data_IF_297001045372
#
_entry.id   IF_297001045372
#
_cell.length_a   1.000
_cell.length_b   1.000
_cell.length_c   1.000
_cell.angle_alpha   90.00
_cell.angle_beta   90.00
_cell.angle_gamma   90.00
#
_symmetry.space_group_name_H-M   'P 1'
#
loop_
_entity.id
_entity.type
_entity.pdbx_description
1 polymer ?
#
# COMPACT_ATOMS: atom_id res chain seq x y z
N UNK A 1 38.78 -43.56 -36.16
CA UNK A 1 37.77 -42.59 -36.67
C UNK A 1 37.66 -41.53 -35.28
N UNK A 2 37.84 -40.33 -35.78
CA UNK A 2 38.14 -38.57 -34.37
C UNK A 2 37.06 -38.54 -33.23
N UNK A 3 38.08 -39.04 -32.47
CA UNK A 3 37.70 -38.51 -30.97
C UNK A 3 37.51 -36.46 -31.06
N UNK A 4 36.33 -36.08 -30.98
CA UNK A 4 35.96 -34.29 -30.15
C UNK A 4 35.11 -34.36 -29.05
N UNK A 5 36.23 -34.29 -27.97
CA UNK A 5 36.33 -33.45 -26.96
C UNK A 5 36.67 -32.27 -26.96
N UNK A 6 35.33 -30.93 -27.14
CA UNK A 6 35.15 -30.18 -27.49
C UNK A 6 34.77 -29.51 -25.72
N UNK A 7 36.70 -29.22 -25.52
CA UNK A 7 35.89 -28.25 -24.01
C UNK A 7 36.05 -26.93 -24.67
N UNK A 8 34.76 -26.49 -23.98
CA UNK A 8 34.37 -25.11 -24.51
C UNK A 8 34.39 -24.42 -23.21
N UNK A 9 36.36 -24.02 -22.80
CA UNK A 9 36.17 -22.87 -22.19
C UNK A 9 34.93 -21.66 -22.38
N UNK A 10 34.49 -21.67 -21.42
CA UNK A 10 33.60 -20.26 -20.84
C UNK A 10 34.23 -19.84 -19.56
N UNK A 11 35.16 -19.30 -19.68
CA UNK A 11 35.67 -18.02 -18.85
C UNK A 11 34.07 -17.32 -18.24
N UNK A 12 33.22 -17.61 -18.02
CA UNK A 12 32.13 -16.67 -17.15
C UNK A 12 32.73 -16.24 -15.84
N UNK A 13 33.81 -14.85 -16.55
CA UNK A 13 34.39 -14.05 -15.06
C UNK A 13 33.37 -13.39 -14.52
N UNK A 14 32.53 -13.97 -13.19
CA UNK A 14 31.52 -13.11 -12.26
C UNK A 14 32.90 -12.03 -11.73
N UNK A 15 32.61 -11.32 -12.36
CA UNK A 15 32.76 -9.74 -11.93
C UNK A 15 32.11 -9.36 -10.97
N UNK A 16 32.29 -9.40 -9.81
CA UNK A 16 32.26 -8.91 -8.48
C UNK A 16 32.02 -7.35 -8.84
N UNK A 17 31.10 -7.17 -9.25
CA UNK A 17 30.09 -5.79 -9.20
C UNK A 17 30.83 -5.41 -7.92
N UNK A 18 31.44 -5.06 -7.34
CA UNK A 18 31.44 -3.92 -6.18
C UNK A 18 30.27 -3.23 -6.41
N UNK A 19 29.28 -3.32 -5.51
CA UNK A 19 28.03 -2.62 -4.74
C UNK A 19 29.03 -1.66 -4.15
N UNK A 20 28.73 -0.66 -4.68
CA UNK A 20 29.57 0.66 -4.19
C UNK A 20 28.62 0.57 -3.06
N UNK A 21 29.28 0.47 -1.60
CA UNK A 21 28.35 0.54 -0.20
C UNK A 21 28.27 2.65 -0.33
N UNK A 22 27.08 2.91 -1.34
CA UNK A 22 26.40 4.47 -0.76
C UNK A 22 25.25 3.98 -0.08
N UNK A 23 25.77 3.73 1.05
CA UNK A 23 24.77 4.49 1.63
C UNK A 23 24.78 5.99 1.77
N UNK A 24 24.15 6.59 0.86
CA UNK A 24 23.72 7.79 0.92
C UNK A 24 22.76 7.72 1.92
N UNK A 25 23.48 8.14 3.04
CA UNK A 25 23.10 8.91 4.17
C UNK A 25 22.23 9.97 3.45
N UNK A 26 20.76 9.93 3.36
CA UNK A 26 19.84 10.87 2.85
C UNK A 26 20.27 11.92 3.90
N UNK A 27 20.47 13.24 3.64
CA UNK A 27 20.28 14.60 4.71
C UNK A 27 19.24 14.19 4.77
N UNK A 28 19.14 13.81 6.45
CA UNK A 28 18.02 14.55 7.32
C UNK A 28 17.03 14.92 7.37
N UNK A 29 16.20 14.78 6.23
CA UNK A 29 15.30 16.12 6.26
C UNK A 29 14.07 16.29 7.75
N UNK A 30 14.76 17.17 7.91
CA UNK A 30 13.90 18.27 9.28
C UNK A 30 12.35 17.40 9.10
N UNK A 31 11.63 16.49 9.48
CA UNK A 31 10.35 16.31 9.29
C UNK A 31 9.80 17.52 10.16
N UNK A 32 9.10 18.20 9.08
CA UNK A 32 7.97 19.25 9.63
C UNK A 32 7.61 18.45 10.40
N UNK A 33 8.00 19.33 12.29
CA UNK A 33 7.50 19.06 13.39
C UNK A 33 6.38 18.98 13.57
N UNK A 34 6.20 17.37 13.61
CA UNK A 34 4.04 16.72 14.18
C UNK A 34 3.44 17.73 14.63
N UNK A 35 2.67 18.66 13.86
CA UNK A 35 1.78 19.42 14.40
C UNK A 35 1.03 18.36 14.96
N UNK A 36 1.04 18.19 16.57
CA UNK A 36 0.55 17.48 17.11
C UNK A 36 -1.36 17.53 16.77
N UNK A 37 -1.77 16.03 16.41
CA UNK A 37 -3.24 16.26 16.10
C UNK A 37 -3.41 16.66 17.46
N UNK A 38 -4.43 17.77 17.50
CA UNK A 38 -5.30 18.12 18.49
C UNK A 38 -6.34 17.51 17.75
N UNK A 39 -7.20 16.32 18.45
CA UNK A 39 -7.86 15.59 18.87
C UNK A 39 -9.08 16.26 18.07
N UNK A 40 -9.32 15.69 16.48
CA UNK A 40 -10.97 15.87 16.38
C UNK A 40 -11.69 15.35 17.47
N UNK A 41 -12.11 16.64 18.39
CA UNK A 41 -13.52 16.32 19.50
C UNK A 41 -14.72 15.61 17.95
N UNK A 42 -15.30 15.47 19.11
CA UNK A 42 -16.39 14.61 18.31
C UNK A 42 -17.48 15.60 17.34
N UNK A 43 -17.49 15.22 16.48
CA UNK A 43 -18.30 15.77 15.42
C UNK A 43 -19.67 16.20 16.14
N UNK A 44 -19.68 17.56 16.10
CA UNK A 44 -21.03 17.92 16.64
C UNK A 44 -22.01 17.35 15.48
N UNK A 45 -23.39 17.02 16.08
CA UNK A 45 -24.21 16.65 15.30
C UNK A 45 -24.82 17.65 14.31
N UNK A 46 -25.51 16.99 13.08
CA UNK A 46 -25.91 18.35 12.05
C UNK A 46 -26.63 18.42 12.90
N UNK A 47 -27.39 19.39 13.70
CA UNK A 47 -28.49 19.85 13.54
C UNK A 47 -29.08 20.70 12.50
N UNK A 48 -30.34 19.51 11.76
CA UNK A 48 -30.85 19.75 10.47
C UNK A 48 -31.37 21.31 10.79
N UNK A 49 -30.99 22.12 10.35
CA UNK A 49 -31.18 23.79 10.22
C UNK A 49 -32.57 23.10 9.36
N UNK A 50 -33.81 23.67 10.25
CA UNK A 50 -35.08 23.63 9.69
C UNK A 50 -34.98 25.27 9.39
N UNK A 51 -35.70 25.16 8.26
CA UNK A 51 -35.98 26.62 7.36
C UNK A 51 -36.76 27.39 8.00
N UNK A 52 -36.05 28.06 9.07
CA UNK A 52 -36.76 29.22 9.61
C UNK A 52 -37.07 30.77 8.51
N UNK A 53 -38.13 30.94 8.14
CA UNK A 53 -38.99 31.57 7.28
C UNK A 53 -38.95 32.98 7.94
N UNK A 54 -37.38 34.08 8.07
CA UNK A 54 -37.28 35.43 8.81
C UNK A 54 -38.48 36.03 8.06
N UNK A 55 -39.46 36.43 9.42
CA UNK A 55 -40.52 37.40 9.63
C UNK A 55 -39.42 38.63 9.51
N UNK A 56 -39.30 39.28 8.68
CA UNK A 56 -38.76 40.65 8.95
C UNK A 56 -39.81 41.67 9.11
N UNK A 57 -40.04 42.18 10.39
CA UNK A 57 -41.20 43.30 10.44
C UNK A 57 -40.92 44.33 9.46
N UNK A 58 -42.21 44.89 9.00
CA UNK A 58 -42.01 46.29 8.54
C UNK A 58 -42.60 46.90 9.88
N UNK A 59 -41.91 47.70 10.11
CA UNK A 59 -42.09 48.82 10.36
C UNK A 59 -43.16 49.55 9.86
N UNK A 60 -44.19 50.19 10.49
CA UNK A 60 -45.58 50.81 9.77
C UNK A 60 -44.88 52.50 9.13
N UNK A 61 -44.35 52.63 7.96
CA UNK A 61 -44.51 53.59 7.77
C UNK A 61 -46.12 54.47 6.66
N UNK A 62 -46.62 55.47 7.09
CA UNK A 62 -48.04 55.62 6.53
C UNK A 62 -47.71 56.17 4.99
N UNK A 63 -48.16 55.18 4.75
CA UNK A 63 -48.61 54.80 3.13
C UNK A 63 -48.86 56.61 2.77
N UNK A 64 -48.74 57.38 1.86
CA UNK A 64 -49.73 58.47 1.23
C UNK A 64 -50.00 57.81 0.08
N UNK A 65 -51.37 58.05 -0.35
CA UNK A 65 -51.40 57.49 -1.51
C UNK A 65 -51.35 57.78 -2.37
N UNK A 66 -50.29 56.29 -3.58
CA UNK A 66 -49.75 56.74 -4.38
C UNK A 66 -50.85 56.69 -5.63
N UNK A 67 -51.16 57.83 -6.46
CA UNK A 67 -52.26 57.88 -7.24
C UNK A 67 -51.80 57.10 -8.33
N UNK A 68 -51.93 55.43 -8.64
CA UNK A 68 -51.33 55.08 -10.09
C UNK A 68 -51.78 55.66 -11.11
N UNK A 69 -50.71 56.63 -11.78
CA UNK A 69 -51.31 56.66 -12.82
C UNK A 69 -52.01 55.99 -13.92
N UNK A 70 -52.84 56.38 -14.69
CA UNK A 70 -54.13 55.65 -15.64
C UNK A 70 -53.35 54.91 -16.16
N UNK A 71 -53.35 54.07 -16.49
CA UNK A 71 -52.32 53.28 -17.80
C UNK A 71 -53.36 53.37 -18.93
N UNK A 72 -53.35 54.67 -19.53
CA UNK A 72 -53.79 54.51 -20.88
C UNK A 72 -53.45 53.27 -21.75
N UNK A 73 -54.32 52.74 -21.73
CA UNK A 73 -54.20 51.49 -22.50
C UNK A 73 -54.30 51.93 -24.13
N UNK A 74 -53.01 52.36 -24.58
CA UNK A 74 -52.95 52.68 -26.20
C UNK A 74 -52.62 51.58 -26.23
N UNK A 75 -53.49 51.43 -27.84
CA UNK A 75 -53.19 50.02 -29.00
C UNK A 75 -52.11 50.52 -29.45
N UNK A 76 -51.63 49.20 -29.34
CA UNK A 76 -49.96 49.04 -30.16
C UNK A 76 -49.77 49.35 -31.49
N UNK A 77 -49.20 50.18 -31.56
CA UNK A 77 -49.02 50.67 -33.11
C UNK A 77 -48.08 49.76 -33.96
N UNK A 78 -47.68 49.77 -35.02
CA UNK A 78 -46.56 48.99 -36.17
C UNK A 78 -45.64 49.56 -35.66
N UNK A 79 -45.20 50.11 -34.81
CA UNK A 79 -44.00 50.88 -35.08
C UNK A 79 -43.53 50.99 -33.77
N UNK A 80 -44.82 50.32 -32.57
CA UNK A 80 -43.88 50.37 -31.20
C UNK A 80 -43.24 49.15 -30.83
N UNK A 81 -42.85 48.39 -31.45
CA UNK A 81 -41.65 47.30 -31.68
C UNK A 81 -40.37 48.00 -31.67
N UNK A 82 -40.27 49.31 -32.71
CA UNK A 82 -39.19 49.97 -32.95
C UNK A 82 -38.71 50.75 -31.94
N UNK A 83 -39.48 51.09 -31.19
CA UNK A 83 -39.28 52.55 -30.17
C UNK A 83 -38.90 51.40 -29.16
N UNK A 84 -39.38 50.65 -28.74
CA UNK A 84 -39.10 49.60 -27.61
C UNK A 84 -37.25 49.23 -28.16
N UNK A 85 -37.37 48.84 -28.86
CA UNK A 85 -35.96 48.47 -29.04
C UNK A 85 -34.90 49.40 -29.32
N UNK A 86 -35.25 50.44 -29.75
CA UNK A 86 -34.44 51.99 -29.72
C UNK A 86 -34.03 51.88 -28.26
N UNK A 87 -34.88 52.35 -27.13
CA UNK A 87 -35.24 52.06 -25.84
C UNK A 87 -34.09 51.27 -25.08
N UNK A 88 -34.81 50.10 -25.20
CA UNK A 88 -34.02 48.94 -24.53
C UNK A 88 -32.30 48.86 -24.77
N UNK A 89 -31.88 49.55 -25.85
CA UNK A 89 -30.43 48.99 -26.52
C UNK A 89 -29.94 50.18 -27.38
N UNK A 90 -30.86 51.03 -28.04
CA UNK A 90 -30.14 51.96 -28.42
C UNK A 90 -29.29 53.13 -27.70
N UNK A 91 -28.28 53.55 -27.99
CA UNK A 91 -27.47 54.61 -26.91
C UNK A 91 -27.67 56.27 -27.51
N UNK A 92 -29.31 56.10 -27.98
CA UNK A 92 -29.74 57.57 -28.33
C UNK A 92 -30.29 58.06 -26.82
N UNK A 93 -30.61 59.41 -27.22
CA UNK A 93 -30.42 60.33 -25.84
C UNK A 93 -31.95 60.10 -25.69
N UNK A 94 -32.75 60.14 -24.39
CA UNK A 94 -33.89 60.21 -24.15
C UNK A 94 -34.81 61.07 -25.14
N UNK A 95 -34.79 62.69 -24.87
CA UNK A 95 -35.09 63.16 -25.92
C UNK A 95 -35.34 62.73 -27.20
N UNK A 96 -34.21 62.66 -27.84
CA UNK A 96 -34.19 61.95 -29.32
C UNK A 96 -34.78 60.76 -29.65
N UNK A 97 -35.08 60.08 -28.71
CA UNK A 97 -35.99 58.66 -28.47
C UNK A 97 -37.73 59.04 -28.35
N UNK A 98 -38.51 60.07 -28.04
CA UNK A 98 -39.31 61.36 -27.56
C UNK A 98 -39.73 61.29 -29.58
N UNK A 99 -38.72 62.18 -29.52
CA UNK A 99 -38.97 63.27 -30.97
C UNK A 99 -38.97 61.71 -32.05
N UNK A 100 -38.08 60.67 -32.08
CA UNK A 100 -38.27 59.73 -33.19
C UNK A 100 -40.13 58.87 -32.65
N UNK A 101 -40.26 58.97 -31.67
CA UNK A 101 -41.13 58.04 -31.29
C UNK A 101 -42.66 58.79 -32.11
N UNK A 102 -42.89 60.26 -31.78
CA UNK A 102 -43.17 61.14 -32.36
C UNK A 102 -42.95 61.03 -33.95
N UNK A 103 -42.60 61.24 -34.55
CA UNK A 103 -42.55 61.58 -36.11
C UNK A 103 -42.15 60.09 -36.92
N UNK A 104 -42.51 59.17 -36.34
CA UNK A 104 -42.60 57.69 -36.76
C UNK A 104 -43.78 57.61 -36.98
N UNK A 105 -44.67 58.06 -36.63
CA UNK A 105 -46.31 58.10 -37.24
C UNK A 105 -46.23 58.53 -38.52
N UNK A 106 -45.84 59.82 -38.82
CA UNK A 106 -45.83 60.91 -40.14
C UNK A 106 -44.61 60.45 -41.07
N UNK A 107 -44.40 59.47 -40.71
CA UNK A 107 -42.91 58.88 -41.58
C UNK A 107 -43.16 57.81 -41.78
N UNK A 108 -43.52 56.71 -41.02
CA UNK A 108 -43.93 55.26 -41.48
C UNK A 108 -45.76 55.30 -42.19
N UNK A 109 -46.55 56.03 -41.46
CA UNK A 109 -47.97 56.59 -42.06
C UNK A 109 -48.03 57.29 -43.32
N UNK A 110 -47.01 57.50 -43.60
CA UNK A 110 -47.30 58.05 -45.26
C UNK A 110 -46.49 57.32 -46.16
N UNK A 111 -46.97 57.24 -47.44
CA UNK A 111 -46.17 56.81 -48.80
C UNK A 111 -44.83 56.84 -48.93
N UNK A 112 -43.92 56.40 -49.67
CA UNK A 112 -42.68 56.23 -49.83
C UNK A 112 -42.24 57.88 -50.75
N UNK A 113 -43.20 57.59 -51.37
CA UNK A 113 -43.04 58.68 -52.91
C UNK A 113 -43.32 59.85 -52.04
N UNK A 114 -44.43 60.02 -50.87
CA UNK A 114 -45.07 60.98 -50.39
C UNK A 114 -44.03 61.65 -49.70
N UNK A 115 -43.18 60.86 -49.00
CA UNK A 115 -42.68 61.33 -47.75
C UNK A 115 -41.37 62.54 -48.10
N UNK A 116 -41.52 63.51 -46.63
CA UNK A 116 -40.71 64.72 -46.83
C UNK A 116 -38.83 64.43 -46.97
N UNK A 117 -38.64 65.08 -47.59
CA UNK A 117 -36.63 64.72 -47.47
C UNK A 117 -36.10 64.78 -45.58
N UNK A 118 -37.36 65.22 -44.80
CA UNK A 118 -36.55 65.07 -43.14
C UNK A 118 -37.33 63.88 -42.40
N UNK A 119 -38.42 63.37 -43.17
CA UNK A 119 -38.65 61.70 -42.76
C UNK A 119 -37.92 60.97 -43.04
N UNK A 120 -37.25 61.15 -44.46
CA UNK A 120 -36.47 60.24 -45.28
C UNK A 120 -35.27 59.84 -43.98
N UNK A 121 -35.06 61.29 -43.85
CA UNK A 121 -33.13 61.17 -43.07
C UNK A 121 -34.11 60.67 -41.74
N UNK A 122 -34.94 61.15 -40.73
CA UNK A 122 -35.17 60.26 -39.64
C UNK A 122 -35.31 58.42 -39.73
N UNK A 123 -36.11 58.53 -40.97
CA UNK A 123 -36.05 56.76 -40.81
C UNK A 123 -34.51 55.92 -41.25
N UNK A 124 -33.44 56.81 -41.96
CA UNK A 124 -32.19 56.68 -42.13
C UNK A 124 -31.46 56.41 -40.64
N UNK A 125 -31.70 57.38 -40.02
CA UNK A 125 -30.95 57.58 -38.51
C UNK A 125 -31.73 56.43 -37.93
N UNK A 126 -33.05 56.18 -37.80
CA UNK A 126 -33.39 55.08 -37.53
C UNK A 126 -32.66 53.76 -37.20
N UNK A 127 -32.89 53.33 -39.22
CA UNK A 127 -32.49 52.44 -39.57
C UNK A 127 -30.80 52.25 -39.01
N UNK A 128 -30.30 52.96 -39.59
CA UNK A 128 -28.73 52.89 -38.74
C UNK A 128 -28.49 52.52 -37.36
N UNK A 129 -29.22 52.83 -36.21
CA UNK A 129 -29.60 52.87 -35.07
C UNK A 129 -29.91 51.32 -34.93
N UNK A 130 -31.09 50.89 -35.60
CA UNK A 130 -31.06 49.09 -35.56
C UNK A 130 -30.25 48.29 -36.45
N UNK A 131 -29.66 48.88 -37.00
CA UNK A 131 -28.52 48.14 -37.42
C UNK A 131 -27.70 47.67 -36.43
N UNK A 132 -26.62 48.92 -36.17
CA UNK A 132 -25.87 48.89 -34.98
C UNK A 132 -26.49 47.73 -33.61
N UNK A 133 -27.64 47.85 -32.99
CA UNK A 133 -28.02 46.59 -32.17
C UNK A 133 -28.12 45.79 -32.87
N UNK A 134 -28.47 45.76 -33.82
CA UNK A 134 -28.18 44.04 -34.68
C UNK A 134 -26.94 43.65 -34.80
N UNK A 135 -26.15 44.56 -35.46
CA UNK A 135 -24.70 44.16 -35.37
C UNK A 135 -24.33 43.86 -33.88
N UNK A 136 -24.40 44.28 -32.83
CA UNK A 136 -24.02 44.20 -31.63
C UNK A 136 -24.38 42.63 -30.64
N UNK A 137 -25.57 42.68 -31.11
CA UNK A 137 -26.47 41.12 -30.53
C UNK A 137 -25.63 40.11 -31.47
N UNK A 138 -25.25 40.18 -32.77
CA UNK A 138 -24.58 39.66 -33.31
C UNK A 138 -22.69 39.18 -32.81
N UNK A 139 -22.20 40.54 -32.65
CA UNK A 139 -20.81 40.04 -32.09
C UNK A 139 -21.22 39.12 -30.68
N UNK A 140 -22.03 39.73 -30.05
CA UNK A 140 -22.22 38.99 -28.24
C UNK A 140 -22.47 37.07 -28.87
N UNK A 141 -23.76 37.36 -29.97
CA UNK A 141 -23.86 35.77 -30.17
C UNK A 141 -22.64 35.34 -30.63
N UNK A 142 -21.81 35.46 -31.30
CA UNK A 142 -21.05 35.08 -32.07
C UNK A 142 -19.86 34.42 -30.65
N UNK A 143 -19.75 35.88 -29.73
CA UNK A 143 -18.66 35.34 -28.55
C UNK A 143 -19.27 34.47 -28.10
N UNK A 144 -20.96 34.29 -27.39
CA UNK A 144 -20.86 33.73 -26.49
C UNK A 144 -21.10 31.69 -26.97
N UNK A 145 -21.21 31.66 -28.51
CA UNK A 145 -21.22 30.76 -29.48
C UNK A 145 -19.80 30.08 -28.75
N UNK A 146 -18.97 31.22 -29.53
CA UNK A 146 -16.92 30.77 -28.81
C UNK A 146 -16.94 30.33 -27.90
N UNK A 147 -17.37 30.84 -26.38
CA UNK A 147 -17.37 30.33 -25.26
C UNK A 147 -17.80 29.44 -25.27
N UNK A 148 -18.81 28.77 -25.82
CA UNK A 148 -20.01 27.39 -25.74
C UNK A 148 -18.50 26.45 -26.40
N UNK A 149 -17.82 26.83 -27.65
CA UNK A 149 -17.26 25.95 -28.27
C UNK A 149 -16.20 25.84 -27.24
N UNK A 150 -15.27 26.39 -26.87
CA UNK A 150 -14.37 26.24 -26.07
C UNK A 150 -14.64 25.74 -24.59
N UNK A 151 -15.51 25.59 -24.34
CA UNK A 151 -16.02 25.35 -22.79
C UNK A 151 -16.35 23.57 -23.00
N UNK A 152 -16.83 23.07 -24.24
CA UNK A 152 -17.23 21.88 -24.41
C UNK A 152 -15.62 20.81 -25.03
N UNK A 153 -14.25 21.81 -25.62
CA UNK A 153 -13.14 21.24 -25.53
C UNK A 153 -12.65 21.20 -24.36
N UNK A 154 -12.80 21.88 -23.18
CA UNK A 154 -11.97 21.78 -21.97
C UNK A 154 -12.76 20.43 -21.43
N UNK A 155 -14.40 20.55 -21.17
CA UNK A 155 -14.82 19.44 -20.66
C UNK A 155 -14.35 17.97 -21.25
N UNK A 156 -14.33 17.62 -22.92
CA UNK A 156 -13.85 16.81 -23.69
C UNK A 156 -12.59 16.63 -22.97
N UNK A 157 -11.62 17.51 -23.21
CA UNK A 157 -10.52 16.58 -22.00
C UNK A 157 -10.31 16.62 -21.04
N UNK A 158 -11.08 17.03 -20.08
CA UNK A 158 -11.50 16.59 -18.78
C UNK A 158 -11.91 14.99 -18.47
N UNK A 159 -12.38 15.27 -19.16
CA UNK A 159 -13.95 13.94 -19.35
C UNK A 159 -12.47 12.83 -19.51
N UNK A 160 -11.60 12.79 -20.89
CA UNK A 160 -10.78 11.88 -20.97
C UNK A 160 -9.31 12.07 -19.83
N UNK A 161 -8.98 12.46 -19.62
CA UNK A 161 -8.29 13.18 -18.21
C UNK A 161 -8.81 12.03 -17.19
N UNK A 162 -10.20 12.17 -16.76
CA UNK A 162 -10.55 11.44 -15.61
C UNK A 162 -10.80 9.58 -15.72
N UNK A 163 -10.97 9.35 -16.97
CA UNK A 163 -10.71 8.42 -18.01
C UNK A 163 -9.38 7.36 -17.91
N UNK A 164 -8.37 8.33 -17.97
CA UNK A 164 -6.82 8.28 -17.87
C UNK A 164 -6.81 7.37 -16.09
N UNK A 165 -6.99 8.62 -15.29
CA UNK A 165 -6.81 8.97 -13.88
C UNK A 165 -7.57 7.21 -13.23
N UNK A 166 -8.98 7.18 -13.88
CA UNK A 166 -9.34 5.89 -13.00
C UNK A 166 -9.07 4.71 -13.92
N UNK A 167 -8.49 4.70 -14.83
CA UNK A 167 -7.52 3.29 -15.51
C UNK A 167 -6.34 3.56 -14.26
N UNK A 168 -5.63 4.16 -14.23
CA UNK A 168 -4.50 3.71 -13.50
C UNK A 168 -4.54 3.61 -12.04
N UNK A 169 -5.89 4.28 -11.49
CA UNK A 169 -6.31 4.33 -10.16
C UNK A 169 -6.26 2.33 -10.09
N UNK A 170 -7.44 1.89 -10.85
CA UNK A 170 -7.84 0.43 -11.36
C UNK A 170 -6.57 -0.62 -11.10
N UNK A 171 -5.39 -0.18 -11.70
CA UNK A 171 -4.11 -0.70 -11.96
C UNK A 171 -3.34 -1.15 -10.84
N UNK A 172 -3.08 0.00 -10.68
CA UNK A 172 -2.20 0.66 -8.72
C UNK A 172 -3.23 -0.79 -7.75
N UNK A 173 -4.68 -0.41 -7.74
CA UNK A 173 -5.55 -1.43 -6.75
C UNK A 173 -4.91 -2.57 -7.31
N UNK A 174 -5.45 -3.40 -8.39
CA UNK A 174 -4.74 -4.80 -8.93
C UNK A 174 -3.37 -4.87 -7.87
N UNK A 175 -2.51 -4.00 -8.31
CA UNK A 175 -0.91 -4.40 -7.89
C UNK A 175 -0.60 -4.29 -6.54
N UNK A 176 -1.54 -3.69 -5.66
CA UNK A 176 -2.13 -3.24 -4.19
C UNK A 176 -2.05 -4.77 -3.64
N UNK A 177 -3.17 -5.49 -4.46
CA UNK A 177 -4.10 -6.60 -3.82
C UNK A 177 -3.01 -7.47 -4.33
N UNK A 178 -2.11 -8.17 -5.25
CA UNK A 178 -1.11 -9.05 -5.94
C UNK A 178 -0.44 -8.76 -4.39
N UNK A 179 0.43 -7.46 -4.76
CA UNK A 179 1.35 -7.16 -3.00
C UNK A 179 1.44 -7.63 -1.81
N UNK A 180 -0.28 -7.20 -1.63
CA UNK A 180 -0.71 -8.38 -0.20
C UNK A 180 -0.32 -9.96 -0.14
N UNK A 181 -1.05 -9.97 -1.33
CA UNK A 181 -1.07 -11.83 -1.38
C UNK A 181 0.43 -12.42 -1.42
N UNK A 182 1.45 -11.53 -1.97
CA UNK A 182 2.21 -12.13 -1.87
C UNK A 182 3.04 -11.96 -0.68
N UNK A 183 2.97 -10.71 0.20
CA UNK A 183 3.64 -11.11 1.37
C UNK A 183 2.86 -11.61 2.64
N UNK A 184 1.66 -12.09 2.55
CA UNK A 184 1.17 -13.36 3.03
C UNK A 184 1.65 -14.64 3.68
N UNK A 185 2.16 -14.89 1.87
CA UNK A 185 2.60 -16.00 1.03
C UNK A 185 3.97 -15.86 2.02
N UNK A 186 4.42 -14.97 1.84
CA UNK A 186 6.30 -14.86 2.58
C UNK A 186 6.08 -14.79 4.25
N UNK A 187 4.68 -14.48 4.88
CA UNK A 187 4.89 -14.38 6.13
C UNK A 187 4.65 -16.09 6.77
N UNK A 188 3.95 -16.80 5.64
CA UNK A 188 3.72 -18.45 6.25
C UNK A 188 4.95 -18.92 6.08
N UNK A 189 5.77 -18.63 4.54
CA UNK A 189 7.37 -19.15 4.79
C UNK A 189 7.52 -19.23 5.39
N UNK A 190 8.02 -17.65 6.19
CA UNK A 190 8.84 -17.39 7.22
C UNK A 190 8.48 -18.10 8.43
N UNK A 191 7.10 -18.20 8.82
CA UNK A 191 6.62 -18.73 10.44
C UNK A 191 7.11 -20.27 10.00
N UNK A 192 6.67 -20.88 8.65
CA UNK A 192 7.15 -22.80 8.46
C UNK A 192 8.71 -22.59 8.77
N UNK A 193 9.57 -21.67 8.48
CA UNK A 193 10.65 -21.60 8.51
C UNK A 193 11.80 -21.66 9.89
N UNK A 194 11.02 -20.79 10.50
CA UNK A 194 11.03 -20.83 11.92
C UNK A 194 10.91 -21.84 13.02
N UNK A 195 9.53 -22.05 12.55
CA UNK A 195 9.20 -23.95 13.46
C UNK A 195 10.35 -24.84 13.18
N UNK A 196 10.63 -25.21 11.73
CA UNK A 196 11.36 -25.93 11.14
C UNK A 196 12.81 -26.07 11.79
N UNK A 197 13.19 -24.38 11.90
CA UNK A 197 14.60 -24.68 12.55
C UNK A 197 14.53 -24.51 14.59
N UNK A 198 13.30 -24.56 15.13
CA UNK A 198 13.33 -24.51 16.34
C UNK A 198 13.43 -26.49 16.68
N UNK A 199 12.19 -27.21 15.39
CA UNK A 199 13.06 -28.56 15.57
C UNK A 199 14.40 -28.86 15.71
N UNK A 200 14.68 -28.24 14.10
CA UNK A 200 16.44 -29.04 13.67
C UNK A 200 17.12 -28.60 15.25
N UNK A 201 16.65 -27.19 16.05
CA UNK A 201 17.66 -27.23 17.21
C UNK A 201 17.48 -28.00 18.57
N UNK A 202 16.39 -28.67 18.66
CA UNK A 202 15.78 -29.29 19.79
C UNK A 202 16.81 -30.75 19.44
N UNK A 203 16.52 -31.28 18.31
CA UNK A 203 17.01 -32.73 17.39
C UNK A 203 18.40 -32.55 17.40
N UNK A 204 19.24 -30.98 17.60
CA UNK A 204 20.47 -30.91 17.90
C UNK A 204 21.27 -31.13 18.95
N UNK A 205 20.69 -30.57 20.21
CA UNK A 205 20.58 -30.49 21.41
C UNK A 205 20.55 -32.21 22.05
N UNK A 206 19.97 -32.65 21.55
CA UNK A 206 19.49 -34.20 21.88
C UNK A 206 20.77 -35.32 21.24
N UNK A 207 20.99 -34.86 20.21
CA UNK A 207 22.12 -35.25 19.63
C UNK A 207 23.64 -34.92 20.51
N UNK A 208 24.12 -33.82 20.81
CA UNK A 208 24.59 -32.99 21.68
C UNK A 208 24.80 -34.14 23.12
N UNK A 209 23.67 -34.02 23.85
CA UNK A 209 23.46 -34.48 25.05
C UNK A 209 24.00 -36.29 25.05
N UNK A 210 23.91 -37.20 23.69
CA UNK A 210 23.84 -38.29 23.81
C UNK A 210 25.46 -38.51 23.10
N UNK A 211 25.77 -37.69 22.51
CA UNK A 211 27.64 -37.83 22.27
C UNK A 211 28.12 -37.33 23.59
N UNK A 212 27.88 -36.53 24.84
CA UNK A 212 28.41 -36.58 25.51
C UNK A 212 28.31 -37.45 26.43
N UNK A 213 27.13 -38.39 26.55
CA UNK A 213 26.72 -39.47 27.31
C UNK A 213 27.87 -40.57 27.02
N UNK A 214 27.83 -40.61 25.58
CA UNK A 214 28.53 -41.48 25.30
C UNK A 214 30.19 -41.64 25.46
N UNK A 215 30.70 -40.48 25.51
CA UNK A 215 31.62 -39.95 25.91
C UNK A 215 32.10 -40.17 27.04
N UNK A 216 31.43 -39.61 28.04
CA UNK A 216 31.95 -40.23 29.55
C UNK A 216 31.68 -41.61 29.63
N UNK A 217 30.82 -42.23 28.96
CA UNK A 217 30.43 -43.72 29.30
C UNK A 217 32.05 -44.44 28.45
N UNK A 218 32.47 -44.12 27.60
CA UNK A 218 33.86 -44.52 26.80
C UNK A 218 34.96 -43.71 28.12
N UNK A 219 35.32 -43.05 28.73
CA UNK A 219 36.46 -42.68 29.33
C UNK A 219 36.01 -43.23 31.25
N UNK A 220 34.67 -43.87 31.14
CA UNK A 220 34.72 -44.85 32.11
C UNK A 220 35.63 -46.01 32.26
N UNK A 221 34.86 -46.49 30.39
CA UNK A 221 35.44 -48.05 30.59
C UNK A 221 36.97 -48.34 30.06
N UNK A 222 37.62 -46.82 29.33
CA UNK A 222 39.00 -46.60 29.37
C UNK A 222 39.63 -46.57 30.87
N UNK A 223 38.71 -45.55 31.90
CA UNK A 223 39.47 -45.90 33.50
C UNK A 223 39.86 -47.30 33.62
N UNK A 224 38.40 -47.99 33.55
CA UNK A 224 37.99 -49.46 34.67
C UNK A 224 38.93 -50.37 33.83
N UNK A 225 39.37 -50.57 32.42
CA UNK A 225 39.95 -51.59 31.84
C UNK A 225 41.88 -50.80 32.74
N UNK A 226 42.07 -50.17 32.19
CA UNK A 226 43.72 -49.28 32.42
C UNK A 226 43.72 -49.48 34.24
N UNK A 227 43.03 -49.38 35.05
CA UNK A 227 43.15 -49.16 36.51
C UNK A 227 42.79 -50.77 37.31
N UNK A 228 41.60 -50.69 36.61
CA UNK A 228 41.20 -52.15 37.66
C UNK A 228 41.91 -53.56 36.65
N UNK A 229 40.87 -53.89 35.84
CA UNK A 229 40.90 -54.65 34.71
C UNK A 229 42.30 -55.48 34.22
N UNK A 230 43.03 -54.66 33.81
CA UNK A 230 44.47 -54.92 33.62
C UNK A 230 45.32 -55.35 34.92
N UNK A 231 44.81 -55.52 35.74
CA UNK A 231 46.30 -55.47 37.37
C UNK A 231 45.42 -56.46 37.68
N UNK A 232 43.57 -56.83 37.68
CA UNK A 232 43.09 -57.86 37.71
C UNK A 232 43.45 -58.95 37.31
N UNK A 233 43.82 -58.89 36.02
CA UNK A 233 44.01 -59.99 34.78
C UNK A 233 45.90 -60.07 34.89
N UNK A 234 46.74 -59.63 35.47
CA UNK A 234 47.59 -60.53 35.62
C UNK A 234 48.09 -60.69 37.23
N UNK A 235 47.14 -59.82 37.92
CA UNK A 235 47.19 -60.50 39.64
C UNK A 235 48.00 -60.12 40.11
N UNK A 236 48.55 -58.41 40.23
CA UNK A 236 49.10 -57.83 40.51
C UNK A 236 48.74 -56.57 41.91
N UNK A 237 47.15 -56.82 42.23
CA UNK A 237 46.17 -56.25 42.88
C UNK A 237 46.15 -56.81 44.47
N UNK A 238 46.16 -56.13 45.24
CA UNK A 238 45.64 -56.33 46.78
C UNK A 238 44.48 -56.79 46.81
N UNK A 239 43.73 -57.75 47.19
CA UNK A 239 42.13 -58.49 47.44
C UNK A 239 41.21 -58.54 46.15
N UNK A 240 42.08 -59.55 45.12
CA UNK A 240 41.21 -59.70 44.15
C UNK A 240 39.85 -59.47 44.19
N UNK A 241 38.98 -60.21 45.12
CA UNK A 241 37.30 -60.62 45.46
C UNK A 241 36.98 -59.38 45.10
N UNK A 242 37.21 -58.21 45.84
CA UNK A 242 36.19 -56.93 46.35
C UNK A 242 36.61 -55.86 44.71
N UNK A 243 37.80 -55.87 44.17
CA UNK A 243 38.06 -55.16 43.00
C UNK A 243 37.58 -55.91 41.78
N UNK A 244 37.48 -57.24 41.65
CA UNK A 244 36.87 -57.86 40.83
C UNK A 244 35.10 -57.45 40.86
N UNK A 245 34.14 -57.44 42.33
CA UNK A 245 33.10 -57.27 42.13
C UNK A 245 32.62 -55.46 42.01
N UNK A 246 33.70 -54.77 42.46
CA UNK A 246 33.68 -53.35 42.24
C UNK A 246 33.81 -53.35 40.63
N UNK A 247 34.54 -53.99 40.18
CA UNK A 247 34.40 -53.85 38.17
C UNK A 247 33.41 -54.31 37.76
N UNK A 248 33.01 -55.91 38.37
CA UNK A 248 31.26 -55.96 37.86
C UNK A 248 30.34 -55.09 38.41
N UNK A 249 30.35 -54.50 39.21
CA UNK A 249 29.24 -53.53 39.33
C UNK A 249 29.68 -52.09 38.76
N UNK A 250 30.62 -51.50 38.29
CA UNK A 250 30.64 -50.38 37.28
C UNK A 250 30.68 -51.14 35.75
N UNK A 251 30.76 -52.01 35.29
CA UNK A 251 30.56 -53.10 34.32
C UNK A 251 28.88 -52.89 33.95
N UNK A 252 28.66 -53.42 34.94
CA UNK A 252 27.04 -53.71 35.24
C UNK A 252 25.97 -51.67 35.30
N UNK A 253 26.61 -51.03 35.62
CA UNK A 253 26.44 -49.72 35.36
C UNK A 253 26.42 -49.59 33.52
N UNK A 254 27.20 -49.20 33.01
CA UNK A 254 27.54 -49.38 32.28
C UNK A 254 26.21 -50.13 30.96
N UNK A 255 25.54 -51.06 31.33
CA UNK A 255 24.76 -51.91 30.40
C UNK A 255 25.64 -53.24 29.86
N UNK A 256 26.47 -53.51 30.47
CA UNK A 256 27.10 -54.99 29.96
C UNK A 256 26.04 -56.19 30.53
N UNK A 257 26.19 -57.32 29.86
CA UNK A 257 25.26 -58.31 30.44
C UNK A 257 25.66 -59.13 31.83
N UNK A 258 24.91 -59.30 32.88
CA UNK A 258 24.84 -59.14 33.78
C UNK A 258 25.32 -60.76 34.01
N UNK A 259 24.70 -61.46 33.02
CA UNK A 259 24.78 -63.08 33.50
C UNK A 259 26.72 -63.34 32.98
N UNK A 260 27.47 -62.87 31.69
CA UNK A 260 28.69 -62.84 31.55
C UNK A 260 29.75 -62.63 32.89
N UNK A 261 29.26 -61.05 33.50
CA UNK A 261 29.43 -60.47 34.39
C UNK A 261 29.86 -61.40 35.68
N UNK A 262 29.09 -62.26 35.86
CA UNK A 262 28.88 -63.02 37.30
C UNK A 262 29.86 -63.83 37.04
N UNK A 263 30.05 -64.40 35.84
CA UNK A 263 30.69 -65.69 35.32
C UNK A 263 32.41 -65.10 35.70
N UNK A 264 32.43 -63.65 35.12
CA UNK A 264 33.89 -63.01 35.32
C UNK A 264 34.10 -62.47 36.62
N UNK A 265 33.20 -62.41 37.58
CA UNK A 265 33.31 -61.77 38.63
C UNK A 265 34.22 -63.05 39.63
N UNK A 266 33.97 -64.30 39.37
CA UNK A 266 34.55 -66.15 40.02
C UNK A 266 35.81 -65.93 39.55
N UNK A 267 35.78 -65.57 37.91
CA UNK A 267 37.17 -66.00 37.45
C UNK A 267 38.20 -64.35 38.42
N UNK A 268 37.76 -63.77 37.81
CA UNK A 268 38.81 -62.36 38.13
C UNK A 268 39.07 -62.97 39.90
N UNK A 269 38.38 -63.24 40.14
CA UNK A 269 38.11 -63.47 41.58
C UNK A 269 39.67 -64.52 42.35
N UNK A 270 40.06 -65.26 40.98
CA UNK A 270 41.13 -66.30 41.63
C UNK A 270 42.46 -65.51 40.97
N UNK A 271 43.62 -66.34 41.48
CA UNK A 271 44.86 -65.86 41.59
C UNK A 271 45.21 -66.63 40.05
N UNK A 272 46.13 -65.85 39.12
CA UNK A 272 46.39 -66.30 37.20
C UNK A 272 46.33 -68.18 37.71
N UNK A 273 47.15 -68.71 38.73
CA UNK A 273 47.75 -69.62 38.52
C UNK A 273 46.15 -70.81 38.61
N UNK A 274 45.79 -70.02 39.48
CA UNK A 274 44.25 -71.24 40.07
C UNK A 274 42.98 -71.21 39.04
N UNK A 275 43.47 -70.20 37.74
CA UNK A 275 42.52 -69.96 36.86
C UNK A 275 42.55 -71.42 36.16
N UNK A 276 40.82 -72.24 36.00
CA UNK A 276 40.75 -73.15 35.10
C UNK A 276 40.14 -72.59 33.49
N UNK A 277 40.75 -73.60 32.67
CA UNK A 277 40.36 -73.26 31.01
C UNK A 277 38.65 -73.24 30.79
N UNK A 278 37.86 -72.96 31.94
CA UNK A 278 36.90 -71.57 32.15
C UNK A 278 36.95 -70.48 32.33
N UNK A 279 37.70 -70.29 33.44
CA UNK A 279 38.22 -68.55 33.92
C UNK A 279 39.00 -68.04 32.47
N UNK A 280 39.28 -68.74 31.91
CA UNK A 280 40.75 -68.11 31.42
C UNK A 280 39.70 -67.69 29.98
N UNK A 281 39.08 -68.70 29.13
CA UNK A 281 37.73 -68.31 28.04
C UNK A 281 36.97 -67.36 28.68
N UNK A 282 36.08 -67.15 29.80
CA UNK A 282 35.25 -65.94 30.15
C UNK A 282 36.18 -64.47 30.44
N UNK A 283 37.24 -64.61 30.64
CA UNK A 283 38.21 -63.47 30.83
C UNK A 283 38.74 -63.01 29.48
N UNK A 284 39.01 -63.90 28.38
CA UNK A 284 39.26 -63.43 27.02
C UNK A 284 38.30 -63.08 26.23
N UNK A 285 36.71 -63.24 26.76
CA UNK A 285 35.19 -63.29 26.02
C UNK A 285 34.92 -61.68 26.68
N UNK A 286 35.08 -61.36 27.88
CA UNK A 286 35.21 -60.22 28.59
C UNK A 286 36.39 -59.09 27.33
N UNK A 287 37.49 -59.06 27.57
CA UNK A 287 38.32 -58.69 26.43
C UNK A 287 38.12 -58.17 25.64
N UNK A 288 37.60 -59.43 25.14
CA UNK A 288 37.04 -59.10 23.36
C UNK A 288 35.82 -58.18 23.30
N UNK A 289 35.13 -58.09 25.00
CA UNK A 289 33.85 -57.41 24.84
C UNK A 289 34.29 -55.41 25.30
N UNK A 290 35.41 -55.67 25.55
CA UNK A 290 35.99 -54.34 26.01
C UNK A 290 36.77 -53.54 25.74
N UNK A 291 37.22 -54.46 24.35
CA UNK A 291 38.10 -53.67 23.14
C UNK A 291 36.83 -53.57 21.88
#
# INVERSE_FOLDING_TARGET
>A
SRSHFGSSSLHNGHSLHSIPDRVSRMPSMKRPAAVSGKAMGPRPKAARAAATTSKTGSTGAKVVPVVKPKEVHREPTPWDAIVQALEQRGQLVPEVLVMISEALPDSLGVHKDQRHPFQERVLDSVFDELRKIEDGMLDVLRDLTAKVAHTDVERASLVESIAVAESEVHVKEEEHLRHKALLASLEEGVAAAISTLEIRRADQIQVIEAIDVAAERKTTLQSLMTQTYFPLKVGTLDNPVSKATDLVNALTALGFDASMLRSANSSLAKTPDARGSFDVCVIEHLEALLE
#
